data_IF_037457763751
#
_entry.id   IF_037457763751
#
_cell.length_a   1.000
_cell.length_b   1.000
_cell.length_c   1.000
_cell.angle_alpha   90.00
_cell.angle_beta   90.00
_cell.angle_gamma   90.00
#
_symmetry.space_group_name_H-M   'P 1'
#
loop_
_entity.id
_entity.type
_entity.pdbx_description
1 polymer ?
#
# COMPACT_ATOMS: atom_id res chain seq x y z
N UNK A 1 10.82 24.21 0.86
CA UNK A 1 9.12 23.21 0.41
C UNK A 1 8.90 24.01 -1.09
N UNK A 2 8.39 22.83 -1.64
CA UNK A 2 8.15 23.16 -3.06
C UNK A 2 7.19 22.06 -3.78
N UNK A 3 6.13 22.39 -4.34
CA UNK A 3 5.43 21.53 -5.20
C UNK A 3 5.42 21.56 -5.85
N UNK A 4 5.72 20.68 -7.51
CA UNK A 4 5.73 21.55 -8.93
C UNK A 4 4.66 20.58 -9.73
N UNK A 5 4.49 20.83 -11.10
CA UNK A 5 3.52 20.08 -11.21
C UNK A 5 4.10 20.15 -12.79
N UNK A 6 4.19 18.97 -13.32
CA UNK A 6 4.75 18.91 -14.92
C UNK A 6 3.65 17.90 -15.66
N UNK A 7 3.31 17.27 -16.81
CA UNK A 7 2.85 17.01 -17.91
C UNK A 7 3.77 15.51 -17.57
N UNK A 8 3.33 14.44 -17.62
CA UNK A 8 4.02 13.17 -17.53
C UNK A 8 3.37 12.26 -18.20
N UNK A 9 2.34 12.27 -18.69
CA UNK A 9 1.74 11.65 -20.39
C UNK A 9 0.50 11.88 -20.49
N UNK A 10 -0.39 11.20 -21.89
CA UNK A 10 -1.34 11.14 -21.99
C UNK A 10 -2.32 10.06 -21.74
N UNK A 11 -3.59 10.17 -21.41
CA UNK A 11 -4.21 8.92 -21.22
C UNK A 11 -4.31 8.48 -22.84
N UNK A 12 -4.63 6.95 -23.00
CA UNK A 12 -5.46 6.84 -24.72
C UNK A 12 -6.29 7.87 -25.14
N UNK A 13 -6.95 7.88 -24.25
CA UNK A 13 -8.48 9.03 -24.87
C UNK A 13 -8.00 10.44 -24.94
N UNK A 14 -6.95 10.79 -24.28
CA UNK A 14 -5.93 12.44 -24.38
C UNK A 14 -6.13 12.85 -23.34
N UNK A 15 -6.68 12.90 -22.02
CA UNK A 15 -6.93 12.89 -20.44
C UNK A 15 -5.45 13.24 -20.13
N UNK A 16 -4.74 14.43 -19.99
CA UNK A 16 -3.77 14.50 -19.06
C UNK A 16 -3.43 13.90 -18.14
N UNK A 17 -2.06 13.19 -17.73
CA UNK A 17 -1.78 12.32 -16.45
C UNK A 17 -0.49 13.17 -16.15
N UNK A 18 -1.06 13.81 -14.69
CA UNK A 18 0.21 15.27 -14.54
C UNK A 18 1.66 14.02 -12.75
N UNK A 19 2.49 15.07 -13.34
CA UNK A 19 3.45 14.26 -12.22
C UNK A 19 3.26 15.74 -11.01
N UNK A 20 3.23 15.38 -9.82
CA UNK A 20 3.24 15.83 -8.20
C UNK A 20 4.79 15.74 -7.80
N UNK A 21 5.52 16.97 -7.77
CA UNK A 21 6.95 16.94 -7.33
C UNK A 21 7.20 17.74 -6.10
N UNK A 22 6.71 16.82 -4.59
CA UNK A 22 6.82 17.34 -3.29
C UNK A 22 8.37 17.28 -2.64
N UNK A 23 9.30 18.10 -2.36
CA UNK A 23 10.16 17.76 -1.66
C UNK A 23 10.39 18.98 -0.80
N UNK A 24 10.71 18.50 0.57
CA UNK A 24 11.31 19.42 1.39
C UNK A 24 12.60 19.75 1.76
N UNK A 25 13.25 20.74 2.33
CA UNK A 25 14.59 21.93 2.58
C UNK A 25 15.41 20.33 3.02
N UNK A 26 15.43 19.32 3.46
CA UNK A 26 16.47 18.00 3.91
C UNK A 26 16.44 17.43 2.35
N UNK A 27 15.39 18.11 1.13
CA UNK A 27 15.95 16.51 0.22
C UNK A 27 15.04 15.25 -0.26
N UNK A 28 14.32 15.33 1.01
CA UNK A 28 12.92 14.18 0.40
C UNK A 28 12.21 14.24 -0.41
N UNK A 29 12.24 13.55 -1.42
CA UNK A 29 11.12 13.85 -2.32
C UNK A 29 10.34 12.95 -2.79
N UNK A 30 8.98 13.11 -3.53
CA UNK A 30 7.69 12.06 -3.76
C UNK A 30 7.49 12.65 -5.20
N UNK A 31 8.05 11.95 -6.25
CA UNK A 31 7.13 11.81 -7.27
C UNK A 31 5.44 11.13 -7.51
N UNK A 32 4.54 12.09 -7.36
CA UNK A 32 3.45 11.51 -7.51
C UNK A 32 2.62 11.73 -8.81
N UNK A 33 2.07 10.42 -9.40
CA UNK A 33 1.14 11.00 -10.86
C UNK A 33 -0.51 10.53 -10.24
N UNK A 34 -1.12 11.10 -10.66
CA UNK A 34 -2.55 11.64 -10.56
C UNK A 34 -3.38 10.53 -11.20
N UNK A 35 -3.22 9.50 -12.07
CA UNK A 35 -3.06 8.12 -12.75
C UNK A 35 -2.79 7.07 -11.51
N UNK A 36 -4.22 6.76 -10.96
CA UNK A 36 -3.92 5.58 -9.92
C UNK A 36 -3.19 6.26 -8.27
N UNK A 37 -3.57 7.57 -8.50
CA UNK A 37 -2.51 8.03 -7.40
C UNK A 37 -1.14 7.24 -7.08
N UNK A 38 -0.66 6.95 -8.03
CA UNK A 38 0.84 6.68 -7.99
C UNK A 38 1.69 7.35 -7.59
N UNK A 39 2.70 7.10 -6.10
CA UNK A 39 3.88 7.06 -6.19
C UNK A 39 5.14 6.75 -6.66
N UNK A 40 5.70 7.17 -8.33
CA UNK A 40 6.49 6.63 -8.92
C UNK A 40 7.72 6.87 -8.37
N UNK A 41 8.25 7.57 -7.74
CA UNK A 41 9.52 7.88 -6.49
C UNK A 41 9.61 8.59 -5.57
N UNK A 42 10.27 7.71 -4.59
CA UNK A 42 10.51 8.50 -2.86
C UNK A 42 11.85 8.34 -3.10
N UNK A 43 12.58 9.66 -2.93
CA UNK A 43 14.38 9.60 -2.89
C UNK A 43 14.71 10.20 -1.40
N UNK A 44 15.33 9.94 -0.85
CA UNK A 44 15.85 10.00 0.61
C UNK A 44 17.26 9.88 0.27
N UNK A 45 17.90 10.13 1.56
CA UNK A 45 19.94 10.51 1.21
C UNK A 45 20.28 8.73 2.06
N UNK A 46 21.24 8.11 1.96
CA UNK A 46 21.94 7.20 2.53
C UNK A 46 22.89 8.27 3.47
N UNK A 47 23.46 7.23 4.27
CA UNK A 47 24.21 7.46 5.22
C UNK A 47 25.76 8.06 5.04
N UNK A 48 25.84 8.18 3.40
CA UNK A 48 26.88 9.10 3.14
C UNK A 48 26.30 10.51 2.14
N UNK A 49 25.07 10.52 2.65
CA UNK A 49 24.23 11.81 1.56
C UNK A 49 24.02 11.85 0.27
N UNK A 50 24.14 10.83 -0.41
CA UNK A 50 24.03 10.33 -1.95
C UNK A 50 22.26 10.12 -2.22
N UNK A 51 21.35 10.74 -2.68
CA UNK A 51 20.09 10.35 -3.20
C UNK A 51 19.91 9.05 -3.31
N UNK A 52 18.97 8.55 -3.32
CA UNK A 52 18.85 7.00 -3.25
C UNK A 52 17.15 7.35 -3.18
N UNK A 53 16.23 6.33 -4.36
CA UNK A 53 15.42 6.28 -4.38
C UNK A 53 14.96 4.86 -4.30
N UNK A 54 13.60 5.00 -3.55
CA UNK A 54 13.79 3.55 -2.55
C UNK A 54 12.13 3.29 -2.32
N UNK A 55 11.61 3.25 -3.95
CA UNK A 55 10.46 2.23 -4.46
C UNK A 55 10.72 1.88 -5.69
N UNK A 56 10.19 0.97 -5.81
CA UNK A 56 9.93 0.70 -7.12
C UNK A 56 9.08 1.50 -8.00
N UNK A 57 9.57 1.68 -9.60
CA UNK A 57 8.41 2.08 -10.27
C UNK A 57 8.61 2.01 -11.65
N UNK A 58 7.90 2.25 -12.34
CA UNK A 58 7.88 2.03 -14.19
C UNK A 58 8.60 3.24 -14.72
N UNK A 59 8.67 3.07 -15.94
CA UNK A 59 10.09 3.90 -16.76
C UNK A 59 8.73 5.10 -16.99
N UNK A 60 7.64 4.70 -17.71
CA UNK A 60 6.91 5.90 -18.25
C UNK A 60 5.21 5.46 -17.98
N UNK A 61 4.24 6.50 -18.66
CA UNK A 61 2.75 5.63 -18.47
C UNK A 61 2.14 4.95 -18.68
N UNK A 62 2.84 4.95 -20.14
CA UNK A 62 2.17 3.48 -20.47
C UNK A 62 2.51 2.28 -19.35
N UNK A 63 3.70 1.99 -19.20
CA UNK A 63 4.21 1.00 -18.61
C UNK A 63 2.99 0.79 -17.08
N UNK A 64 2.56 2.33 -16.80
CA UNK A 64 1.84 1.84 -15.41
C UNK A 64 0.14 1.83 -15.92
N UNK A 65 -0.09 2.12 -17.46
CA UNK A 65 -1.63 1.82 -17.50
C UNK A 65 -1.83 0.16 -17.41
N UNK A 66 -0.96 -1.29 -17.72
CA UNK A 66 -0.53 -1.92 -17.60
C UNK A 66 -0.26 -2.38 -15.92
N UNK A 67 -0.17 -1.81 -15.22
CA UNK A 67 0.25 -1.67 -13.65
C UNK A 67 0.12 -2.89 -12.92
N UNK A 68 0.78 -4.55 -13.44
CA UNK A 68 0.75 -5.27 -12.89
C UNK A 68 1.68 -5.15 -11.58
N UNK A 69 0.89 -5.37 -10.27
CA UNK A 69 1.46 -5.57 -9.06
C UNK A 69 0.96 -4.90 -8.43
N UNK A 70 0.48 -3.47 -9.16
CA UNK A 70 -0.02 -2.42 -8.47
C UNK A 70 1.17 -1.33 -8.24
N UNK A 71 2.17 -1.48 -8.30
CA UNK A 71 3.41 -0.51 -7.95
C UNK A 71 2.84 0.82 -7.18
N UNK A 72 3.29 1.06 -6.68
CA UNK A 72 3.24 2.50 -5.76
C UNK A 72 1.72 3.33 -5.37
N UNK A 73 0.43 2.43 -6.01
CA UNK A 73 -0.76 2.61 -6.71
C UNK A 73 -1.66 3.26 -4.99
N UNK A 74 -2.42 4.15 -5.77
CA UNK A 74 -3.31 3.89 -4.19
C UNK A 74 -4.56 2.93 -4.84
N UNK A 75 -4.90 2.02 -3.53
CA UNK A 75 -5.58 0.79 -3.08
C UNK A 75 -7.44 1.03 -2.76
N UNK A 76 -8.12 0.66 -3.67
CA UNK A 76 -9.65 0.69 -3.05
C UNK A 76 -10.59 0.47 -4.22
N UNK A 77 -11.98 0.12 -3.37
CA UNK A 77 -12.24 0.87 -2.61
C UNK A 77 -11.94 0.03 -1.33
N UNK A 78 -11.58 -1.34 -1.69
CA UNK A 78 -11.36 -2.19 -0.44
C UNK A 78 -9.90 -3.10 -0.60
N UNK A 79 -9.29 -2.78 0.05
CA UNK A 79 -7.55 -3.54 0.25
C UNK A 79 -7.75 -4.68 0.35
N UNK A 80 -6.94 -5.57 -0.21
CA UNK A 80 -6.73 -6.76 -0.26
C UNK A 80 -8.29 -7.47 -0.38
N UNK A 81 -8.62 -8.67 -0.13
CA UNK A 81 -9.13 -9.75 -0.99
C UNK A 81 -10.30 -9.70 -0.29
N UNK A 82 -11.43 -9.83 -0.72
CA UNK A 82 -12.97 -10.41 -0.36
C UNK A 82 -13.12 -11.69 -1.33
N UNK A 83 -13.14 -12.55 0.12
CA UNK A 83 -13.76 -14.13 -0.61
C UNK A 83 -15.19 -13.89 -1.32
N UNK A 84 -14.92 -14.87 -2.26
CA UNK A 84 -16.50 -15.06 -3.43
C UNK A 84 -16.66 -13.96 -3.69
N UNK A 85 -16.06 -13.09 -4.06
CA UNK A 85 -16.27 -11.47 -4.70
C UNK A 85 -17.30 -11.21 -3.87
N UNK A 86 -18.15 -11.24 -2.78
CA UNK A 86 -19.27 -11.09 -2.08
C UNK A 86 -19.47 -10.78 -0.89
N UNK A 87 -19.91 -9.80 -0.06
CA UNK A 87 -20.54 -9.33 0.99
C UNK A 87 -21.40 -9.25 1.40
N UNK A 88 -22.15 -8.66 2.28
CA UNK A 88 -23.65 -8.70 3.18
C UNK A 88 -23.71 -7.48 3.80
N UNK A 89 -24.26 -6.43 3.43
CA UNK A 89 -24.53 -5.13 4.48
C UNK A 89 -26.07 -5.07 4.63
N UNK A 90 -26.49 -5.13 5.79
CA UNK A 90 -27.95 -4.87 6.76
C UNK A 90 -29.07 -6.06 5.91
N UNK A 91 -28.23 -7.24 5.41
CA UNK A 91 -29.11 -8.09 4.83
C UNK A 91 -29.21 -8.15 3.63
N UNK A 92 -28.63 -7.73 2.68
CA UNK A 92 -28.47 -7.30 1.30
C UNK A 92 -27.16 -8.04 1.13
N UNK A 93 -27.03 -8.42 -0.13
CA UNK A 93 -25.78 -9.71 -0.56
C UNK A 93 -25.27 -8.50 -1.59
N UNK A 94 -24.32 -8.26 -1.96
CA UNK A 94 -23.36 -7.38 -2.58
C UNK A 94 -22.40 -8.04 -3.80
N UNK A 95 -22.32 -7.80 -4.90
CA UNK A 95 -21.24 -9.16 -5.83
C UNK A 95 -20.06 -7.92 -6.16
N UNK A 96 -19.03 -8.37 -5.98
CA UNK A 96 -17.99 -7.55 -6.12
C UNK A 96 -17.47 -8.33 -7.34
N UNK A 97 -16.66 -7.51 -8.95
CA UNK A 97 -16.04 -7.99 -9.63
C UNK A 97 -14.84 -9.05 -8.88
N UNK A 98 -14.67 -10.19 -9.97
CA UNK A 98 -13.71 -11.17 -9.54
C UNK A 98 -12.67 -11.06 -10.33
N UNK A 99 -11.88 -10.23 -10.05
CA UNK A 99 -9.89 -10.14 -10.67
C UNK A 99 -9.01 -11.22 -10.01
N UNK A 100 -9.46 -12.11 -8.97
CA UNK A 100 -8.43 -12.74 -8.63
C UNK A 100 -9.07 -14.41 -8.19
N UNK A 101 -9.09 -14.70 -9.43
CA UNK A 101 -10.07 -16.00 -8.80
C UNK A 101 -11.60 -16.26 -8.85
N UNK A 102 -11.76 -16.79 -7.88
CA UNK A 102 -13.35 -16.34 -7.03
C UNK A 102 -13.52 -15.08 -6.10
N UNK A 103 -12.30 -14.43 -6.59
CA UNK A 103 -12.15 -13.37 -5.24
C UNK A 103 -12.26 -11.91 -5.64
N UNK A 104 -12.44 -10.93 -5.11
CA UNK A 104 -11.96 -9.75 -5.62
C UNK A 104 -10.85 -8.94 -4.22
N UNK A 105 -10.07 -8.91 -5.28
CA UNK A 105 -8.66 -8.51 -4.69
C UNK A 105 -8.44 -6.60 -5.01
N UNK A 106 -8.39 -5.84 -4.33
CA UNK A 106 -7.58 -4.70 -4.33
C UNK A 106 -9.02 -3.50 -5.07
N UNK A 107 -9.93 -3.81 -4.73
CA UNK A 107 -11.27 -2.96 -5.10
C UNK A 107 -11.25 -3.68 -6.17
N UNK A 108 -11.12 -4.33 -7.08
CA UNK A 108 -11.34 -5.41 -8.55
C UNK A 108 -10.43 -5.06 -9.78
N UNK A 109 -11.42 -5.12 -10.72
CA UNK A 109 -10.49 -5.15 -12.04
C UNK A 109 -10.22 -3.55 -12.58
N UNK A 110 -10.94 -2.64 -12.17
CA UNK A 110 -11.15 -0.87 -12.66
C UNK A 110 -10.97 -0.45 -10.88
N UNK A 111 -10.22 -0.82 -10.46
CA UNK A 111 -9.83 -0.11 -8.99
C UNK A 111 -9.41 1.28 -9.07
N UNK A 112 -8.88 1.57 -8.04
CA UNK A 112 -8.53 2.68 -8.07
C UNK A 112 -7.19 3.12 -8.27
N UNK A 113 -6.29 2.20 -8.38
CA UNK A 113 -4.90 1.80 -9.15
C UNK A 113 -4.96 2.17 -10.69
N UNK A 114 -6.35 2.34 -11.06
CA UNK A 114 -6.58 2.42 -13.09
C UNK A 114 -7.60 4.05 -12.81
N UNK A 115 -7.55 4.72 -11.78
CA UNK A 115 -8.64 6.04 -12.19
C UNK A 115 -7.74 6.68 -12.43
N UNK A 116 -7.99 8.06 -13.43
CA UNK A 116 -7.38 9.10 -13.42
C UNK A 116 -8.02 10.02 -12.30
N UNK A 117 -7.41 10.83 -11.41
CA UNK A 117 -7.76 11.49 -10.13
C UNK A 117 -7.48 13.37 -10.37
N UNK A 118 -8.57 13.56 -10.22
CA UNK A 118 -8.51 15.01 -10.10
C UNK A 118 -7.63 15.51 -8.82
N UNK A 119 -6.43 16.77 -9.17
CA UNK A 119 -5.70 16.73 -8.16
C UNK A 119 -5.51 18.32 -8.43
N UNK A 120 -5.36 18.79 -6.99
CA UNK A 120 -5.02 20.11 -6.44
C UNK A 120 -3.50 20.48 -5.28
N UNK A 121 -2.82 21.33 -5.87
CA UNK A 121 -1.93 21.56 -4.71
C UNK A 121 -2.08 22.12 -3.52
N UNK A 122 -1.62 22.01 -2.47
CA UNK A 122 -1.46 22.76 -1.00
C UNK A 122 -0.33 22.95 -1.09
N UNK A 123 0.15 23.95 -1.13
CA UNK A 123 1.66 24.58 -1.51
C UNK A 123 1.75 25.03 0.18
N UNK A 124 0.93 25.77 0.85
CA UNK A 124 1.21 25.79 2.50
C UNK A 124 1.51 25.07 3.07
N UNK A 125 0.70 23.56 2.42
CA UNK A 125 1.49 22.02 3.13
C UNK A 125 2.39 21.32 2.51
N UNK A 126 2.97 21.90 1.58
CA UNK A 126 3.76 20.70 0.92
C UNK A 126 2.91 19.57 0.09
N UNK A 127 2.02 19.84 -0.15
CA UNK A 127 1.17 18.64 -0.37
C UNK A 127 0.61 18.69 -1.57
N UNK A 128 0.32 17.36 -2.35
CA UNK A 128 -1.20 17.12 -3.49
C UNK A 128 -2.57 16.44 -2.84
N UNK A 129 -3.68 17.21 -2.95
CA UNK A 129 -4.67 16.38 -2.55
C UNK A 129 -5.88 16.02 -3.96
N UNK A 130 -5.25 14.10 -4.00
CA UNK A 130 -6.46 13.65 -5.19
C UNK A 130 -7.87 13.29 -4.79
N UNK A 131 -8.44 13.66 -5.55
CA UNK A 131 -9.94 13.74 -5.52
C UNK A 131 -10.95 12.85 -6.59
N UNK A 132 -11.24 11.85 -5.94
CA UNK A 132 -12.37 10.89 -6.99
C UNK A 132 -13.94 10.56 -6.08
N UNK A 133 -14.53 10.73 -7.15
CA UNK A 133 -15.91 10.41 -7.26
C UNK A 133 -16.07 8.95 -7.37
N UNK A 134 -16.21 7.94 -6.53
CA UNK A 134 -16.49 6.40 -7.17
C UNK A 134 -17.59 6.12 -7.17
N UNK A 135 -18.38 6.02 -8.38
CA UNK A 135 -20.14 6.02 -8.69
C UNK A 135 -21.08 4.72 -7.99
N UNK A 136 -21.81 4.94 -7.45
CA UNK A 136 -22.77 3.69 -7.10
C UNK A 136 -22.39 2.95 -7.93
N UNK A 137 -22.22 1.40 -7.23
CA UNK A 137 -22.44 0.31 -8.19
C UNK A 137 -20.85 0.31 -8.97
N UNK A 138 -19.84 1.01 -8.88
CA UNK A 138 -18.86 0.76 -9.46
C UNK A 138 -17.51 -0.61 -8.67
N UNK A 139 -17.21 -1.10 -9.95
CA UNK A 139 -16.70 -2.68 -8.95
C UNK A 139 -18.05 -3.61 -8.45
N UNK A 140 -19.38 -3.14 -8.61
CA UNK A 140 -20.28 -4.01 -7.71
C UNK A 140 -20.50 -3.27 -6.43
N UNK A 141 -19.46 -2.13 -5.26
CA UNK A 141 -19.94 -1.80 -4.41
C UNK A 141 -21.08 -0.74 -4.17
N UNK A 142 -21.67 -0.29 -3.03
CA UNK A 142 -23.14 0.13 -3.22
C UNK A 142 -22.46 2.08 -2.23
N UNK A 143 -22.97 2.89 -3.16
CA UNK A 143 -23.18 3.94 -2.64
C UNK A 143 -22.01 4.81 -3.78
N UNK A 144 -22.63 6.11 -3.68
CA UNK A 144 -21.50 7.25 -4.18
C UNK A 144 -20.35 7.41 -3.04
N UNK A 145 -18.90 7.29 -3.48
CA UNK A 145 -18.19 7.79 -2.86
C UNK A 145 -17.44 8.62 -3.07
N UNK A 146 -17.32 9.45 -2.17
CA UNK A 146 -16.74 10.74 -2.32
C UNK A 146 -15.00 10.58 -1.40
N UNK A 147 -14.11 10.76 -2.35
CA UNK A 147 -12.46 9.85 -1.73
C UNK A 147 -11.54 11.06 -1.90
N UNK A 148 -10.95 11.25 -1.26
CA UNK A 148 -9.75 12.18 -1.11
C UNK A 148 -8.32 11.91 -0.70
N UNK A 149 -7.29 11.51 -1.08
CA UNK A 149 -6.00 11.31 -1.12
C UNK A 149 -5.08 12.31 -0.83
N UNK A 150 -4.57 13.05 0.54
CA UNK A 150 -3.59 13.99 0.35
C UNK A 150 -2.11 13.26 0.70
N UNK A 151 -1.36 13.21 -0.13
CA UNK A 151 0.06 13.42 -0.20
C UNK A 151 0.77 14.56 0.04
N UNK A 152 1.80 14.53 1.42
CA UNK A 152 2.21 15.18 1.44
C UNK A 152 3.66 14.77 1.99
N UNK A 153 4.62 15.77 1.75
CA UNK A 153 6.17 15.38 2.55
C UNK A 153 6.94 16.64 3.96
N UNK A 154 6.81 15.64 4.62
CA UNK A 154 6.82 16.42 6.23
C UNK A 154 8.06 17.12 6.22
N UNK A 155 8.52 17.61 7.12
CA UNK A 155 9.83 18.25 8.10
C UNK A 155 10.68 17.58 8.09
N UNK A 156 9.97 16.09 8.73
CA UNK A 156 10.30 14.72 9.41
C UNK A 156 11.09 13.79 8.57
N UNK A 157 11.43 14.40 7.75
CA UNK A 157 11.76 13.42 6.27
C UNK A 157 10.42 12.43 5.88
N UNK A 158 9.17 13.04 6.11
CA UNK A 158 8.23 11.65 5.92
C UNK A 158 7.52 11.95 4.58
N UNK A 159 7.01 10.53 4.09
CA UNK A 159 6.07 10.79 3.01
C UNK A 159 4.46 10.34 3.89
N UNK A 160 3.93 11.30 4.13
CA UNK A 160 2.69 11.31 4.62
C UNK A 160 1.25 10.35 3.69
N UNK A 161 0.53 10.30 4.00
CA UNK A 161 -0.37 9.62 3.48
C UNK A 161 -1.62 9.85 4.09
N UNK A 162 -2.80 10.89 3.71
CA UNK A 162 -4.12 11.10 4.30
C UNK A 162 -4.98 10.49 3.53
N UNK A 163 -6.13 9.67 3.86
CA UNK A 163 -7.28 8.98 3.59
C UNK A 163 -8.27 9.59 3.82
N UNK A 164 -9.42 10.38 3.38
CA UNK A 164 -10.87 10.80 3.60
C UNK A 164 -11.52 10.50 2.74
N UNK A 165 -12.74 9.37 3.25
CA UNK A 165 -14.02 9.30 2.33
C UNK A 165 -15.37 9.58 2.88
N UNK A 166 -16.45 9.74 2.36
CA UNK A 166 -17.74 9.49 2.49
C UNK A 166 -18.69 9.26 1.65
N UNK A 167 -19.45 8.46 1.94
CA UNK A 167 -21.05 7.48 1.19
C UNK A 167 -22.20 8.02 1.46
N UNK A 168 -22.92 8.23 0.61
CA UNK A 168 -23.65 8.15 0.33
C UNK A 168 -24.83 7.18 0.56
N UNK A 169 -24.65 5.60 1.02
CA UNK A 169 -25.08 4.65 1.10
C UNK A 169 -24.12 3.95 2.15
N UNK A 170 -24.51 3.28 2.90
CA UNK A 170 -23.60 1.56 3.66
C UNK A 170 -22.97 1.16 2.78
N UNK A 171 -22.00 1.16 2.92
CA UNK A 171 -20.70 0.88 1.63
C UNK A 171 -19.76 0.05 2.80
N UNK A 172 -18.43 -0.68 1.94
CA UNK A 172 -17.61 -0.78 2.69
C UNK A 172 -16.20 0.21 1.87
N UNK A 173 -14.97 0.26 3.27
CA UNK A 173 -14.23 1.08 2.87
C UNK A 173 -12.83 0.83 3.41
N UNK A 174 -11.24 0.08 2.47
CA UNK A 174 -10.46 0.53 3.36
C UNK A 174 -9.46 0.55 2.40
N UNK A 175 -8.82 1.64 2.45
CA UNK A 175 -7.90 2.23 1.63
C UNK A 175 -6.47 2.37 1.98
N UNK A 176 -5.37 2.22 0.92
CA UNK A 176 -4.04 1.74 1.26
C UNK A 176 -3.31 2.10 0.19
N UNK A 177 -1.71 2.10 0.28
CA UNK A 177 -0.76 2.52 -0.69
C UNK A 177 -0.21 1.38 -1.60
N UNK A 178 -0.05 0.72 -2.04
CA UNK A 178 1.00 -0.29 -2.59
C UNK A 178 2.37 -0.36 -3.01
N UNK A 179 2.93 0.96 -2.01
CA UNK A 179 4.62 1.14 -3.01
C UNK A 179 5.46 -0.23 -2.00
N UNK A 180 6.39 -0.46 -3.29
CA UNK A 180 7.24 -1.67 -3.04
C UNK A 180 8.56 -1.38 -2.68
N UNK A 181 9.18 -1.13 -1.57
CA UNK A 181 10.54 -0.34 -1.28
C UNK A 181 11.48 -1.41 -1.02
N UNK A 182 12.77 -0.65 -1.18
CA UNK A 182 13.70 -0.89 -1.51
C UNK A 182 15.03 -0.07 -0.97
N UNK A 183 15.25 -0.55 0.23
CA UNK A 183 15.82 0.60 1.28
C UNK A 183 17.35 1.04 0.69
N UNK A 184 17.97 -0.17 -0.40
CA UNK A 184 19.08 -0.33 -0.73
C UNK A 184 18.95 0.70 -2.09
N UNK A 185 18.10 1.51 -2.82
CA UNK A 185 17.82 2.20 -4.30
C UNK A 185 16.86 0.86 -4.91
N UNK A 186 16.12 1.20 -5.90
CA UNK A 186 15.34 0.47 -6.46
C UNK A 186 16.02 -0.66 -7.72
N UNK A 187 16.93 -0.25 -7.74
CA UNK A 187 17.79 -1.18 -8.89
C UNK A 187 18.76 -2.35 -7.90
N UNK A 188 18.89 -2.02 -6.74
CA UNK A 188 19.89 -2.76 -5.72
C UNK A 188 20.31 -3.95 -5.82
N UNK A 189 18.94 -4.63 -6.54
CA UNK A 189 18.49 -5.98 -6.25
C UNK A 189 17.44 -6.73 -4.98
N UNK A 190 17.55 -7.58 -4.41
CA UNK A 190 16.82 -8.33 -3.26
C UNK A 190 17.01 -7.60 -1.85
N UNK A 191 15.62 -7.47 -1.10
CA UNK A 191 15.98 -6.92 0.20
C UNK A 191 15.84 -7.74 1.33
N UNK A 192 16.32 -9.09 1.51
CA UNK A 192 17.02 -10.13 1.78
C UNK A 192 17.31 -10.13 3.00
N UNK A 193 18.70 -8.74 2.99
CA UNK A 193 19.44 -8.43 3.78
C UNK A 193 18.84 -7.11 4.96
N UNK A 194 17.67 -6.87 4.55
CA UNK A 194 17.00 -6.17 5.16
C UNK A 194 16.63 -6.30 6.66
N UNK A 195 16.17 -5.35 7.08
CA UNK A 195 15.87 -5.70 8.87
C UNK A 195 14.74 -5.17 9.00
N UNK A 196 13.54 -5.78 9.22
CA UNK A 196 12.41 -5.51 9.85
C UNK A 196 12.30 -5.22 11.24
N UNK A 197 11.55 -4.56 11.74
CA UNK A 197 11.32 -4.74 13.90
C UNK A 197 9.66 -3.98 13.29
N UNK A 198 8.92 -4.99 14.50
CA UNK A 198 7.39 -4.02 14.00
C UNK A 198 6.60 -4.52 15.28
N UNK A 199 6.08 -3.54 16.14
CA UNK A 199 5.25 -4.11 17.37
C UNK A 199 3.85 -4.86 16.75
N UNK A 200 3.91 -5.77 16.75
CA UNK A 200 2.75 -6.77 16.87
C UNK A 200 2.81 -8.15 16.79
N UNK A 201 1.81 -8.81 17.73
CA UNK A 201 1.98 -9.89 19.01
C UNK A 201 0.92 -10.62 18.47
N UNK A 202 0.30 -10.44 17.44
CA UNK A 202 -0.16 -11.53 16.32
C UNK A 202 -0.32 -11.49 15.27
N UNK A 203 -0.80 -12.02 13.80
CA UNK A 203 -1.17 -12.48 12.88
C UNK A 203 -2.10 -13.04 12.29
N UNK A 204 -2.74 -12.92 11.23
CA UNK A 204 -4.22 -13.55 10.71
C UNK A 204 -3.35 -14.88 9.84
N UNK A 205 -3.40 -15.92 9.81
CA UNK A 205 -3.00 -17.33 9.01
C UNK A 205 -3.80 -16.90 7.71
N UNK A 206 -3.21 -17.45 6.52
CA UNK A 206 -4.37 -17.69 4.76
C UNK A 206 -4.02 -19.17 5.21
N UNK A 207 -5.30 -19.71 3.40
CA UNK A 207 -5.13 -20.73 3.28
C UNK A 207 -4.33 -20.80 2.14
N UNK A 208 -4.71 -21.67 0.98
CA UNK A 208 -3.68 -22.15 0.25
C UNK A 208 -4.32 -20.82 -0.67
N UNK A 209 -5.50 -20.31 -0.85
CA UNK A 209 -6.01 -19.16 -2.04
C UNK A 209 -5.50 -17.73 -1.11
N UNK A 210 -4.83 -17.66 0.05
CA UNK A 210 -4.02 -16.50 -0.14
C UNK A 210 -5.29 -15.89 1.00
N UNK A 211 -6.64 -16.37 1.30
CA UNK A 211 -7.10 -15.74 2.10
C UNK A 211 -7.04 -16.08 3.65
N UNK A 212 -7.50 -15.22 4.21
CA UNK A 212 -7.75 -15.45 6.17
C UNK A 212 -8.80 -16.52 5.89
N UNK A 213 -7.85 -17.72 7.11
CA UNK A 213 -8.99 -18.80 7.83
C UNK A 213 -9.42 -17.88 8.95
N UNK A 214 -9.62 -16.81 9.17
CA UNK A 214 -10.52 -16.47 10.37
C UNK A 214 -9.45 -16.64 11.75
N UNK A 215 -8.90 -17.39 11.63
CA UNK A 215 -7.71 -17.47 13.07
C UNK A 215 -7.01 -16.12 13.32
N UNK A 216 -6.99 -16.31 14.66
CA UNK A 216 -5.48 -14.94 14.74
C UNK A 216 -4.68 -15.48 15.50
N UNK A 217 -3.09 -16.20 15.21
CA UNK A 217 -2.13 -16.77 15.79
C UNK A 217 -1.27 -15.85 16.50
N UNK A 218 -0.91 -16.21 17.54
CA UNK A 218 0.79 -15.33 18.07
C UNK A 218 2.13 -15.80 17.31
N UNK A 219 2.45 -14.71 17.26
CA UNK A 219 4.12 -14.86 16.46
C UNK A 219 4.86 -14.98 17.22
N UNK A 220 4.57 -15.70 18.48
CA UNK A 220 5.76 -16.54 19.20
C UNK A 220 6.11 -17.42 18.32
N UNK A 221 7.72 -17.64 18.76
CA UNK A 221 8.36 -18.88 18.31
C UNK A 221 8.38 -18.94 16.74
N UNK A 222 7.83 -18.07 15.90
CA UNK A 222 7.49 -18.00 14.57
C UNK A 222 8.35 -17.26 13.59
N UNK A 223 8.44 -17.26 12.05
CA UNK A 223 9.64 -16.50 11.47
C UNK A 223 8.93 -14.96 11.53
N UNK A 224 7.45 -14.95 12.34
CA UNK A 224 6.77 -14.21 11.86
C UNK A 224 6.85 -12.94 13.18
N UNK A 225 7.77 -13.33 14.20
CA UNK A 225 7.93 -12.88 15.37
C UNK A 225 9.32 -11.41 14.80
N UNK A 226 8.28 -10.59 14.73
CA UNK A 226 9.47 -8.78 14.15
C UNK A 226 9.21 -7.77 15.67
N UNK A 227 8.77 -8.78 16.90
CA UNK A 227 9.14 -7.80 17.95
C UNK A 227 10.42 -6.97 18.61
N UNK A 228 11.22 -8.56 18.37
CA UNK A 228 12.80 -8.08 17.64
C UNK A 228 13.09 -8.21 16.25
N UNK A 229 13.90 -6.78 15.90
CA UNK A 229 14.62 -6.74 15.10
C UNK A 229 15.07 -7.96 14.06
N UNK A 230 14.77 -8.89 13.21
CA UNK A 230 14.94 -9.83 12.03
C UNK A 230 15.26 -9.30 10.65
N UNK A 231 16.06 -10.13 10.33
CA UNK A 231 16.62 -9.88 8.52
C UNK A 231 15.24 -10.72 7.95
N UNK A 232 14.61 -9.97 7.28
CA UNK A 232 13.77 -10.57 6.50
C UNK A 232 14.24 -12.29 5.32
N UNK A 233 15.05 -11.74 5.00
CA UNK A 233 15.81 -13.14 4.65
C UNK A 233 15.56 -14.60 5.65
N UNK A 234 16.27 -14.53 6.56
CA UNK A 234 15.83 -15.74 7.50
C UNK A 234 14.65 -16.09 7.50
N UNK A 235 13.43 -15.67 8.02
CA UNK A 235 12.15 -16.18 7.97
C UNK A 235 11.72 -16.31 6.69
N UNK A 236 12.22 -15.65 5.15
CA UNK A 236 11.54 -16.21 3.91
C UNK A 236 12.20 -18.15 3.90
N UNK A 237 13.49 -18.05 4.24
CA UNK A 237 14.13 -19.12 4.05
C UNK A 237 13.78 -20.24 4.98
N UNK A 238 12.90 -20.17 5.64
CA UNK A 238 12.39 -21.04 6.87
C UNK A 238 11.51 -21.94 6.51
N UNK A 239 11.58 -23.74 7.43
CA UNK A 239 10.38 -24.31 6.56
C UNK A 239 9.28 -24.01 7.32
N UNK A 240 8.64 -22.86 8.22
CA UNK A 240 7.41 -22.48 8.26
C UNK A 240 6.07 -22.50 7.47
N UNK A 241 5.50 -23.70 7.58
CA UNK A 241 3.96 -23.86 6.61
C UNK A 241 3.60 -22.12 5.61
N UNK A 242 3.62 -21.53 7.00
CA UNK A 242 2.95 -19.80 5.92
C UNK A 242 3.84 -19.67 5.03
N UNK A 243 5.52 -19.29 5.84
CA UNK A 243 6.42 -18.81 4.35
C UNK A 243 6.47 -19.79 3.04
N UNK A 244 6.73 -20.94 3.25
CA UNK A 244 6.70 -21.69 2.20
C UNK A 244 5.20 -22.01 1.33
N UNK A 245 3.69 -21.58 1.83
CA UNK A 245 2.73 -21.72 1.15
C UNK A 245 2.59 -20.07 -0.12
N UNK A 246 3.44 -19.62 0.30
CA UNK A 246 3.55 -17.96 -0.77
C UNK A 246 5.12 -18.20 -1.28
N UNK A 247 5.83 -18.70 -0.37
CA UNK A 247 7.41 -18.43 -1.06
C UNK A 247 7.34 -16.83 -0.21
N UNK A 248 7.62 -17.08 0.50
CA UNK A 248 7.54 -15.56 1.35
C UNK A 248 6.84 -14.93 2.32
N UNK A 249 6.52 -13.94 2.56
CA UNK A 249 6.05 -13.03 3.45
C UNK A 249 4.79 -12.63 2.55
N UNK A 250 3.38 -12.36 2.90
CA UNK A 250 2.06 -12.44 1.87
C UNK A 250 0.93 -12.67 3.16
N UNK A 251 1.14 -11.51 4.17
CA UNK A 251 0.64 -11.55 5.75
C UNK A 251 0.08 -10.29 6.45
N UNK A 252 -1.30 -10.65 7.15
CA UNK A 252 -1.70 -9.46 7.98
C UNK A 252 -1.35 -9.83 9.17
N UNK A 253 -0.51 -8.58 9.43
CA UNK A 253 0.16 -8.74 10.68
C UNK A 253 -0.53 -7.55 11.91
N UNK A 254 -0.90 -7.86 13.06
CA UNK A 254 -1.96 -7.08 13.55
C UNK A 254 -1.13 -6.57 14.50
N UNK A 255 -1.31 -5.04 14.52
CA UNK A 255 -0.57 -4.03 14.73
C UNK A 255 -0.78 -3.58 16.56
N UNK A 256 0.13 -3.80 17.66
CA UNK A 256 -0.55 -3.75 18.96
C UNK A 256 -0.56 -1.75 19.75
N UNK A 257 -1.56 -1.78 20.01
CA UNK A 257 -2.02 -0.30 20.42
C UNK A 257 -2.66 0.08 19.30
N UNK A 258 -3.36 1.64 19.77
CA UNK A 258 -4.74 2.19 18.88
C UNK A 258 -3.78 3.65 18.64
N UNK A 259 -5.11 4.50 17.88
CA UNK A 259 -4.60 5.56 16.92
C UNK A 259 -3.39 5.83 16.40
N UNK A 260 -2.56 7.05 16.10
CA UNK A 260 -1.41 7.06 15.40
C UNK A 260 -0.43 6.34 16.25
N UNK A 261 0.27 6.15 15.85
CA UNK A 261 1.92 5.24 16.43
C UNK A 261 2.63 4.51 15.70
N UNK A 262 3.87 4.96 16.18
CA UNK A 262 4.97 4.18 15.87
C UNK A 262 4.84 2.32 15.63
N UNK A 263 4.67 2.11 14.43
CA UNK A 263 4.12 0.84 14.17
C UNK A 263 5.49 -0.24 13.84
N UNK A 264 6.47 -0.02 12.86
CA UNK A 264 7.39 -0.47 12.41
C UNK A 264 8.88 0.36 12.20
N UNK A 265 9.73 -0.49 11.82
CA UNK A 265 10.95 0.03 11.20
C UNK A 265 11.68 -0.93 10.62
N UNK A 266 11.54 -0.53 9.12
CA UNK A 266 12.08 -1.22 8.20
C UNK A 266 14.01 -0.42 7.73
N UNK A 267 14.98 -1.14 8.02
CA UNK A 267 16.47 -0.73 7.49
C UNK A 267 17.03 -1.35 6.20
N UNK A 268 17.49 -0.44 5.52
CA UNK A 268 18.51 -1.40 4.22
C UNK A 268 19.87 -1.07 4.98
N UNK A 269 20.44 -2.47 4.75
CA UNK A 269 21.47 -3.59 5.00
C UNK A 269 22.96 -2.30 4.66
N UNK A 270 22.64 -2.46 3.24
CA UNK A 270 23.91 -1.52 2.25
C UNK A 270 23.65 0.19 2.64
N UNK A 271 22.72 0.91 2.33
CA UNK A 271 22.57 1.93 2.23
C UNK A 271 22.15 2.58 4.06
N UNK A 272 22.27 1.29 4.97
CA UNK A 272 21.91 2.00 6.06
C UNK A 272 20.28 3.04 5.98
N UNK A 273 19.81 3.47 5.33
CA UNK A 273 18.53 3.82 5.37
C UNK A 273 17.51 3.12 6.50
N UNK A 274 17.24 3.95 7.02
CA UNK A 274 16.00 3.82 8.06
C UNK A 274 14.86 4.01 8.09
N UNK A 275 13.65 3.35 7.69
CA UNK A 275 11.80 3.99 7.75
C UNK A 275 11.48 3.33 8.76
N UNK A 276 10.91 4.84 9.30
CA UNK A 276 9.72 4.62 10.49
C UNK A 276 8.15 4.07 9.43
N UNK A 277 7.27 3.20 9.91
CA UNK A 277 5.93 3.47 9.39
C UNK A 277 5.15 3.85 10.93
N UNK A 278 4.32 4.80 10.83
CA UNK A 278 3.47 5.37 12.04
C UNK A 278 2.37 5.62 11.07
N UNK A 279 1.14 4.42 12.04
CA UNK A 279 0.23 4.64 11.33
C UNK A 279 -1.06 4.27 12.47
N UNK A 280 -2.43 4.95 12.08
CA UNK A 280 -3.80 4.60 12.55
C UNK A 280 -4.62 3.59 12.41
N UNK A 281 -3.83 2.56 11.89
CA UNK A 281 -4.84 1.46 11.66
C UNK A 281 -4.39 0.52 12.38
N UNK A 282 -5.62 -0.82 12.13
CA UNK A 282 -5.23 -1.93 13.15
C UNK A 282 -4.46 -3.14 13.08
N UNK A 283 -3.84 -2.75 11.44
CA UNK A 283 -3.16 -3.95 10.40
C UNK A 283 -2.01 -3.49 9.92
N UNK A 284 -1.28 -4.15 9.32
CA UNK A 284 -0.25 -4.31 8.16
C UNK A 284 -0.11 -5.28 7.24
N UNK A 285 -0.71 -5.56 5.89
CA UNK A 285 0.03 -6.27 5.43
C UNK A 285 1.54 -6.48 4.92
N UNK A 286 2.56 -7.59 5.19
CA UNK A 286 4.09 -7.31 4.82
C UNK A 286 3.53 -8.34 3.51
N UNK A 287 4.13 -7.47 2.68
CA UNK A 287 4.61 -8.71 1.33
C UNK A 287 6.01 -8.50 0.44
N UNK A 288 6.38 -9.32 0.69
CA UNK A 288 8.24 -9.59 0.16
C UNK A 288 8.67 -9.77 -1.87
N UNK A 289 7.26 -9.18 -2.15
CA UNK A 289 7.40 -9.66 -3.31
C UNK A 289 7.59 -10.63 -4.32
N UNK A 290 6.95 -11.89 -3.20
CA UNK A 290 7.57 -13.22 -3.67
C UNK A 290 6.51 -13.62 -5.60
N UNK A 291 5.93 -12.44 -5.95
CA UNK A 291 5.15 -12.76 -7.30
C UNK A 291 6.02 -11.84 -8.37
N UNK A 292 6.94 -10.90 -7.93
CA UNK A 292 7.68 -10.26 -9.07
C UNK A 292 8.36 -11.40 -9.82
N UNK A 293 7.66 -10.68 -11.73
CA UNK A 293 8.41 -11.95 -12.07
C UNK A 293 8.58 -11.37 -13.58
N UNK A 294 9.17 -11.65 -14.78
CA UNK A 294 9.35 -11.10 -16.30
C UNK A 294 8.50 -9.91 -16.62
N UNK A 295 7.55 -9.75 -16.26
CA UNK A 295 6.62 -8.76 -16.63
C UNK A 295 6.82 -7.19 -15.62
N UNK A 296 7.87 -7.72 -15.27
CA UNK A 296 7.90 -6.02 -13.94
C UNK A 296 9.14 -5.36 -14.50
N UNK A 297 8.85 -4.05 -14.94
CA UNK A 297 10.29 -3.81 -15.38
C UNK A 297 10.25 -2.07 -15.23
N UNK A 298 11.19 -1.17 -15.36
CA UNK A 298 11.52 -0.13 -14.96
C UNK A 298 13.23 0.29 -16.15
N UNK A 299 12.22 1.04 -17.53
CA UNK A 299 12.88 0.99 -18.56
C UNK A 299 13.54 -0.56 -18.58
N UNK A 300 14.96 -0.46 -19.19
CA UNK A 300 15.48 -1.51 -19.60
C UNK A 300 15.94 -2.49 -17.82
N UNK A 301 15.84 -2.22 -17.21
CA UNK A 301 16.23 -2.90 -15.44
C UNK A 301 14.54 -3.75 -15.15
N UNK A 302 14.92 -4.83 -15.06
CA UNK A 302 13.79 -5.79 -14.91
C UNK A 302 13.94 -6.58 -13.04
N UNK A 303 13.06 -6.30 -12.75
CA UNK A 303 12.76 -6.90 -11.28
C UNK A 303 12.39 -8.19 -11.15
N UNK A 304 13.00 -8.70 -9.98
CA UNK A 304 12.33 -10.04 -9.60
C UNK A 304 12.55 -10.18 -8.48
N UNK A 305 12.58 -11.21 -8.45
CA UNK A 305 11.01 -11.39 -6.74
C UNK A 305 11.83 -11.62 -5.97
N UNK A 306 11.03 -10.77 -4.05
CA UNK A 306 12.26 -10.25 -3.49
C UNK A 306 12.84 -9.13 -3.46
N UNK A 307 12.48 -8.31 -4.84
CA UNK A 307 13.64 -6.80 -4.95
C UNK A 307 12.96 -5.67 -4.35
N UNK A 308 11.63 -6.14 -3.35
CA UNK A 308 10.84 -5.08 -2.69
C UNK A 308 10.37 -5.75 -1.78
N UNK A 309 9.73 -5.29 -0.33
CA UNK A 309 8.42 -4.74 0.50
C UNK A 309 7.83 -4.20 0.65
N UNK A 310 6.07 -4.32 0.41
CA UNK A 310 4.95 -3.86 0.76
C UNK A 310 5.11 -3.60 2.07
N UNK A 311 4.19 -2.31 2.65
CA UNK A 311 4.05 -2.50 4.20
C UNK A 311 2.49 -1.48 3.92
N UNK A 312 1.50 -2.38 3.43
CA UNK A 312 0.27 -1.74 3.08
C UNK A 312 -0.59 -1.79 4.43
N UNK A 313 -0.73 -0.32 4.87
CA UNK A 313 -1.35 -0.65 6.26
C UNK A 313 -2.52 -0.55 6.02
N UNK A 314 -3.93 -1.45 6.76
CA UNK A 314 -5.32 -2.05 6.24
C UNK A 314 -6.13 -2.10 7.48
N UNK A 315 -7.11 -2.30 7.64
CA UNK A 315 -8.32 -3.20 8.24
C UNK A 315 -7.98 -4.32 7.92
N UNK A 316 -8.18 -5.41 8.49
CA UNK A 316 -7.55 -7.16 8.48
C UNK A 316 -8.44 -7.48 6.69
N UNK A 317 -7.66 -8.72 6.12
CA UNK A 317 -8.63 -8.84 4.77
C UNK A 317 -9.70 -10.02 5.00
N UNK A 318 -10.38 -9.58 4.13
CA UNK A 318 -11.74 -10.51 4.45
C UNK A 318 -12.55 -9.95 5.14
N UNK A 319 -12.41 -8.60 6.23
CA UNK A 319 -12.88 -8.82 7.66
C UNK A 319 -14.28 -8.91 7.48
N UNK A 320 -15.21 -8.45 6.35
CA UNK A 320 -16.22 -8.34 6.27
C UNK A 320 -17.14 -10.12 7.00
N UNK A 321 -16.20 -11.30 6.62
CA UNK A 321 -16.39 -12.31 6.87
C UNK A 321 -16.78 -12.58 8.34
N UNK A 322 -15.84 -12.18 9.21
CA UNK A 322 -15.85 -12.70 9.84
C UNK A 322 -15.83 -11.45 11.24
N UNK A 323 -16.79 -11.33 11.86
CA UNK A 323 -17.58 -10.82 13.31
C UNK A 323 -16.14 -10.34 14.03
N UNK A 324 -15.30 -11.06 14.43
CA UNK A 324 -14.02 -9.96 15.47
C UNK A 324 -13.57 -10.03 14.92
N UNK A 325 -13.39 -9.19 13.48
CA UNK A 325 -12.05 -8.63 12.57
C UNK A 325 -12.82 -7.27 12.63
N UNK A 326 -11.78 -6.24 12.76
CA UNK A 326 -11.88 -5.13 12.68
C UNK A 326 -13.02 -4.77 11.15
N UNK A 327 -14.21 -3.90 11.37
CA UNK A 327 -15.34 -3.92 10.34
C UNK A 327 -14.67 -2.76 9.49
N UNK A 328 -14.62 -3.08 8.25
CA UNK A 328 -14.46 -2.20 6.50
C UNK A 328 -15.54 -1.32 6.22
N UNK A 329 -17.05 -2.08 7.25
CA UNK A 329 -18.30 -0.60 6.81
C UNK A 329 -17.94 0.18 7.58
N UNK A 330 -18.33 1.36 6.04
CA UNK A 330 -18.38 2.70 6.51
C UNK A 330 -19.82 2.74 5.87
N UNK A 331 -20.61 3.55 7.34
CA UNK A 331 -21.95 3.66 6.87
C UNK A 331 -22.20 5.03 6.67
N UNK A 332 -23.64 5.70 5.80
CA UNK A 332 -24.25 6.66 4.80
C UNK A 332 -23.64 7.75 5.56
N UNK A 333 -22.78 8.65 5.32
CA UNK A 333 -22.78 10.03 5.96
C UNK A 333 -21.45 9.88 7.32
N UNK A 334 -21.21 8.82 7.50
CA UNK A 334 -20.05 8.78 8.53
C UNK A 334 -18.81 8.82 7.69
N UNK A 335 -17.77 9.40 8.23
CA UNK A 335 -16.42 10.06 7.61
C UNK A 335 -15.15 8.68 7.90
N UNK A 336 -15.06 8.05 6.67
CA UNK A 336 -13.52 7.32 6.51
C UNK A 336 -12.19 7.82 6.70
N UNK A 337 -11.57 7.72 7.70
CA UNK A 337 -10.43 8.64 8.00
C UNK A 337 -9.22 7.44 8.36
N UNK A 338 -8.18 7.35 7.50
CA UNK A 338 -6.97 6.57 7.18
C UNK A 338 -5.44 7.67 7.75
N UNK A 339 -4.71 7.30 8.02
CA UNK A 339 -3.00 8.14 7.96
C UNK A 339 -2.10 7.25 8.45
N UNK A 340 -1.12 6.93 7.02
CA UNK A 340 0.36 6.43 7.21
C UNK A 340 1.46 7.47 6.85
N UNK A 341 2.20 7.36 7.57
CA UNK A 341 3.58 7.82 7.73
C UNK A 341 4.84 7.46 7.57
N UNK A 342 5.73 7.27 6.36
CA UNK A 342 6.98 6.35 5.91
C UNK A 342 7.64 7.70 6.19
N UNK A 343 8.42 7.65 7.50
CA UNK A 343 9.68 8.49 7.89
C UNK A 343 10.74 8.39 7.79
N UNK A 344 11.96 8.60 7.18
CA UNK A 344 13.04 7.92 7.16
C UNK A 344 13.94 8.96 8.28
N UNK A 345 14.79 8.35 9.00
CA UNK A 345 15.80 8.83 10.05
C UNK A 345 17.41 7.89 10.22
#
# INVERSE_FOLDING_TARGET
MSVNKELYGNMPDGREVNLYILENEKGTRAEIINYGGIVTKLITKDKHGDECNVVLGRACLNDYLNNVGYLGAAVGRHANRIAGSSFVINGKEYKTFANEFNNSLHGGAEGFNKKLWDAEIAEDENAVIMHYLSPDGEEGFPGNLDVQIKYSITDENGLKIEYRAISDKDTVCNLTNHSYFNLNGEKSGNILGHKLQMNSSFYTPNDRACMPTGEVLSVDNTPFDFRIRQTLGNGITSDFEQIRLFGGYDHNFILDGRGMRHAATLKGDKTGITMQMITDQPAVQIYTGNAIDEDVFNGDYQYHQYDAVCLETQVFPNSLKFAHFPDALLKAGEEYIHTVEYRFV
#
